data_IF_184502184932
#
_entry.id   IF_184502184932
#
_cell.length_a   1.000
_cell.length_b   1.000
_cell.length_c   1.000
_cell.angle_alpha   90.00
_cell.angle_beta   90.00
_cell.angle_gamma   90.00
#
_symmetry.space_group_name_H-M   'P 1'
#
loop_
_entity.id
_entity.type
_entity.pdbx_description
1 polymer ?
#
# COMPACT_ATOMS: atom_id res chain seq x y z
N UNK A 1 -87.92 11.35 72.25
CA UNK A 1 -86.61 12.89 72.15
C UNK A 1 -85.60 12.24 71.06
N UNK A 2 -85.66 13.30 70.04
CA UNK A 2 -84.76 14.30 69.60
C UNK A 2 -83.82 14.37 70.07
N UNK A 3 -81.90 14.49 69.05
CA UNK A 3 -82.27 15.00 68.13
C UNK A 3 -80.78 14.99 67.86
N UNK A 4 -80.21 15.25 66.21
CA UNK A 4 -79.21 14.70 65.65
C UNK A 4 -77.62 14.95 65.98
N UNK A 5 -76.63 14.44 65.67
CA UNK A 5 -75.26 15.48 65.28
C UNK A 5 -74.38 14.64 64.42
N UNK A 6 -74.18 16.03 63.36
CA UNK A 6 -72.77 16.39 62.45
C UNK A 6 -72.36 15.22 61.57
N UNK A 7 -72.82 15.92 60.34
CA UNK A 7 -71.83 15.25 59.33
C UNK A 7 -70.31 16.11 59.18
N UNK A 8 -69.56 15.16 58.98
CA UNK A 8 -67.90 15.25 59.15
C UNK A 8 -67.61 15.57 57.92
N UNK A 9 -67.19 17.07 57.37
CA UNK A 9 -67.32 17.12 56.13
C UNK A 9 -65.53 16.77 56.23
N UNK A 10 -64.77 15.61 54.90
CA UNK A 10 -63.68 15.05 54.79
C UNK A 10 -63.25 15.98 53.88
N UNK A 11 -62.00 16.65 53.94
CA UNK A 11 -61.91 17.59 52.91
C UNK A 11 -60.65 16.39 51.99
N UNK A 12 -60.88 17.00 50.77
CA UNK A 12 -59.94 16.58 49.70
C UNK A 12 -58.97 16.50 50.11
N UNK A 13 -58.26 15.21 49.48
CA UNK A 13 -56.71 14.71 49.48
C UNK A 13 -55.55 16.00 48.75
N UNK A 14 -55.03 16.47 48.59
CA UNK A 14 -53.83 17.51 48.03
C UNK A 14 -53.42 17.19 46.72
N UNK A 15 -53.84 17.71 45.30
CA UNK A 15 -53.82 17.05 44.02
C UNK A 15 -51.97 17.48 43.79
N UNK A 16 -51.74 15.65 43.75
CA UNK A 16 -49.98 15.33 43.50
C UNK A 16 -49.88 16.18 42.17
N UNK A 17 -48.37 16.92 42.25
CA UNK A 17 -48.15 17.62 41.16
C UNK A 17 -47.84 16.88 40.37
N UNK A 18 -48.40 16.44 39.00
CA UNK A 18 -47.43 15.88 38.12
C UNK A 18 -46.34 16.51 37.68
N UNK A 19 -45.39 15.46 37.77
CA UNK A 19 -44.00 16.13 37.27
C UNK A 19 -44.32 16.29 35.77
N UNK A 20 -43.40 17.03 34.72
CA UNK A 20 -43.77 16.42 33.56
C UNK A 20 -42.75 15.26 33.01
N UNK A 21 -43.04 14.80 32.44
CA UNK A 21 -42.92 13.00 32.00
C UNK A 21 -41.86 13.87 31.12
N UNK A 22 -40.43 13.30 32.04
CA UNK A 22 -38.80 13.12 30.41
C UNK A 22 -39.32 12.55 29.28
N UNK A 23 -39.36 13.63 28.32
CA UNK A 23 -39.51 12.50 26.87
C UNK A 23 -38.91 12.06 26.51
N UNK A 24 -38.79 10.81 26.49
CA UNK A 24 -38.05 9.65 25.78
C UNK A 24 -37.67 10.15 24.49
N UNK A 25 -36.47 10.06 24.44
CA UNK A 25 -35.88 10.44 23.02
C UNK A 25 -36.45 8.75 22.53
N UNK A 26 -36.71 9.27 20.84
CA UNK A 26 -36.70 8.06 20.02
C UNK A 26 -35.27 7.11 20.36
N UNK A 27 -35.66 5.60 20.25
CA UNK A 27 -34.73 4.71 20.12
C UNK A 27 -33.84 5.08 18.84
N UNK A 28 -32.72 5.46 18.63
CA UNK A 28 -31.58 5.48 17.65
C UNK A 28 -32.40 3.95 16.93
N UNK A 29 -32.99 4.37 15.40
CA UNK A 29 -33.54 3.12 14.79
C UNK A 29 -32.89 2.18 14.25
N UNK A 30 -32.84 0.55 14.76
CA UNK A 30 -31.86 0.13 14.23
C UNK A 30 -31.58 -0.07 12.73
N UNK A 31 -32.04 0.86 11.62
CA UNK A 31 -31.47 1.00 10.43
C UNK A 31 -30.56 2.09 10.55
N UNK A 32 -30.36 2.96 11.35
CA UNK A 32 -29.65 4.13 11.39
C UNK A 32 -28.15 3.74 12.18
N UNK A 33 -28.53 3.05 12.83
CA UNK A 33 -27.21 2.25 13.57
C UNK A 33 -26.26 1.20 12.55
N UNK A 34 -27.10 0.55 11.48
CA UNK A 34 -26.43 -0.13 10.89
C UNK A 34 -26.18 0.61 9.53
N UNK A 35 -26.54 1.83 8.65
CA UNK A 35 -26.14 2.41 8.38
C UNK A 35 -24.77 3.24 8.32
N UNK A 36 -25.06 4.22 9.65
CA UNK A 36 -23.33 4.60 9.96
C UNK A 36 -22.44 3.44 10.82
N UNK A 37 -22.85 2.68 10.79
CA UNK A 37 -21.57 1.30 11.01
C UNK A 37 -21.24 0.57 9.61
N UNK A 38 -21.70 0.37 8.36
CA UNK A 38 -21.88 0.47 6.89
C UNK A 38 -20.57 1.94 6.57
N UNK A 39 -21.45 2.54 6.30
CA UNK A 39 -20.74 4.13 6.53
C UNK A 39 -19.15 4.39 6.99
N UNK A 40 -19.06 4.37 8.55
CA UNK A 40 -17.80 3.98 8.93
C UNK A 40 -17.00 2.96 8.59
N UNK A 41 -17.32 1.94 8.32
CA UNK A 41 -16.50 0.46 7.69
C UNK A 41 -16.24 0.77 6.48
N UNK A 42 -17.30 1.40 5.33
CA UNK A 42 -16.68 1.51 3.76
C UNK A 42 -15.83 2.89 3.98
N UNK A 43 -15.89 3.77 4.76
CA UNK A 43 -14.96 4.97 4.60
C UNK A 43 -13.59 4.66 5.47
N UNK A 44 -13.23 4.01 6.74
CA UNK A 44 -12.51 3.46 7.32
C UNK A 44 -11.76 2.39 6.28
N UNK A 45 -12.19 1.42 5.87
CA UNK A 45 -11.40 0.19 4.68
C UNK A 45 -11.21 0.96 3.59
N UNK A 46 -11.70 2.14 3.12
CA UNK A 46 -11.14 2.64 1.69
C UNK A 46 -10.41 3.56 1.75
N UNK A 47 -10.50 4.54 3.10
CA UNK A 47 -9.18 5.58 3.27
C UNK A 47 -7.97 4.67 3.79
N UNK A 48 -7.75 3.74 4.42
CA UNK A 48 -6.75 3.52 5.14
C UNK A 48 -6.10 1.88 4.41
N UNK A 49 -7.24 1.07 3.55
CA UNK A 49 -6.62 0.41 3.33
C UNK A 49 -6.71 0.31 1.42
N UNK A 50 -5.51 0.01 0.18
CA UNK A 50 -6.42 -0.09 -0.78
C UNK A 50 -6.24 -1.46 -1.70
N UNK A 51 -6.96 -1.98 -2.22
CA UNK A 51 -6.95 -3.07 -3.66
C UNK A 51 -6.06 -2.49 -5.08
N UNK A 52 -5.03 -3.30 -5.23
CA UNK A 52 -4.14 -3.61 -6.59
C UNK A 52 -4.10 -4.52 -6.93
N UNK A 53 -4.01 -4.81 -8.45
CA UNK A 53 -3.78 -5.88 -9.07
C UNK A 53 -2.44 -5.81 -9.72
N UNK A 54 -1.45 -6.94 -9.53
CA UNK A 54 -0.29 -6.83 -10.14
C UNK A 54 -0.25 -7.40 -12.25
N UNK A 55 0.20 -6.26 -12.94
CA UNK A 55 -0.04 -6.62 -13.99
C UNK A 55 1.29 -7.30 -14.71
N UNK A 56 2.82 -6.88 -13.86
CA UNK A 56 3.93 -7.41 -14.40
C UNK A 56 4.68 -7.52 -13.55
N UNK A 57 5.47 -8.52 -14.35
CA UNK A 57 6.29 -9.66 -13.63
C UNK A 57 7.83 -8.73 -13.18
N UNK A 58 7.70 -7.63 -12.87
CA UNK A 58 9.05 -6.71 -12.65
C UNK A 58 9.38 -7.40 -11.04
N UNK A 59 8.38 -7.95 -10.10
CA UNK A 59 8.55 -8.14 -8.71
C UNK A 59 8.59 -9.82 -8.38
N UNK A 60 8.73 -10.74 -9.77
CA UNK A 60 8.45 -12.38 -10.20
C UNK A 60 9.22 -12.84 -8.61
N UNK A 61 8.73 -14.09 -8.26
CA UNK A 61 8.90 -14.55 -7.10
C UNK A 61 8.56 -14.19 -5.62
N UNK A 62 9.03 -12.60 -5.64
CA UNK A 62 8.01 -11.97 -4.17
C UNK A 62 6.54 -12.08 -4.98
N UNK A 63 5.87 -11.12 -5.85
CA UNK A 63 4.99 -10.59 -6.36
C UNK A 63 4.96 -11.45 -8.00
N UNK A 64 4.05 -12.10 -8.18
CA UNK A 64 3.53 -12.68 -9.14
C UNK A 64 2.37 -11.94 -10.16
N UNK A 65 2.18 -11.59 -11.97
CA UNK A 65 1.57 -11.27 -12.64
C UNK A 65 -0.25 -11.73 -11.72
N UNK A 66 -1.35 -11.20 -11.96
CA UNK A 66 -2.92 -11.71 -11.42
C UNK A 66 -2.39 -11.67 -9.85
N UNK A 67 -1.78 -11.42 -9.16
CA UNK A 67 -1.51 -10.98 -7.58
C UNK A 67 -2.42 -9.95 -7.38
N UNK A 68 -3.45 -10.08 -6.16
CA UNK A 68 -4.31 -8.73 -5.66
C UNK A 68 -3.79 -8.94 -4.49
N UNK A 69 -3.42 -7.42 -4.10
CA UNK A 69 -2.65 -7.00 -3.05
C UNK A 69 -4.14 -6.08 -2.62
N UNK A 70 -3.89 -6.37 -0.82
CA UNK A 70 -4.73 -4.98 -0.28
C UNK A 70 -3.08 -4.52 0.60
N UNK A 71 -2.93 -2.83 0.37
CA UNK A 71 -2.18 -2.36 0.50
C UNK A 71 -2.72 -0.87 1.87
N UNK A 72 -1.48 -1.15 2.88
CA UNK A 72 -1.67 0.20 3.68
C UNK A 72 -1.35 1.30 3.41
N UNK A 73 -1.90 1.85 3.18
CA UNK A 73 -1.67 3.48 3.00
C UNK A 73 -1.38 4.13 4.35
N UNK A 74 -1.69 4.35 5.74
CA UNK A 74 -1.38 4.51 6.88
C UNK A 74 0.18 4.80 6.73
N UNK A 75 0.73 3.44 6.64
CA UNK A 75 2.29 2.98 7.32
C UNK A 75 2.85 4.12 6.67
N UNK A 76 2.36 4.85 5.13
CA UNK A 76 3.39 5.83 4.30
C UNK A 76 2.60 7.41 4.35
N UNK A 77 1.76 7.42 5.47
CA UNK A 77 1.10 8.84 5.27
C UNK A 77 1.22 9.24 5.80
N UNK A 78 1.78 10.55 5.62
CA UNK A 78 1.79 11.95 6.26
C UNK A 78 1.58 12.00 8.00
N UNK A 79 2.64 12.31 8.67
CA UNK A 79 1.95 12.32 10.42
C UNK A 79 1.66 12.97 10.92
N UNK A 80 0.32 13.46 10.92
CA UNK A 80 -0.61 14.69 11.78
C UNK A 80 0.14 15.61 13.10
N UNK A 81 -0.09 16.06 13.44
CA UNK A 81 0.49 16.79 15.12
C UNK A 81 0.30 15.62 16.12
N UNK A 82 -1.40 15.19 16.07
CA UNK A 82 -1.60 14.52 17.34
C UNK A 82 -2.04 13.12 16.68
N UNK A 83 -1.94 12.82 15.37
CA UNK A 83 -2.00 11.26 14.97
C UNK A 83 -0.24 10.45 15.26
N UNK A 84 0.40 11.30 14.83
CA UNK A 84 1.67 10.51 15.23
C UNK A 84 1.78 9.70 16.39
N UNK A 85 1.31 10.14 17.74
CA UNK A 85 1.31 9.04 18.53
C UNK A 85 0.34 8.39 18.84
N UNK A 86 -0.49 8.06 17.96
CA UNK A 86 -1.79 7.05 18.09
C UNK A 86 -1.92 6.02 16.81
N UNK A 87 -1.52 6.65 15.82
CA UNK A 87 -1.28 6.29 14.34
C UNK A 87 0.16 5.22 13.69
N UNK A 88 0.19 4.00 13.49
CA UNK A 88 1.08 3.46 13.09
C UNK A 88 2.05 4.21 12.31
N UNK A 89 2.40 5.10 11.74
CA UNK A 89 3.03 5.93 11.12
C UNK A 89 4.59 5.01 11.07
N UNK A 90 5.15 4.97 9.56
CA UNK A 90 6.13 4.23 9.67
C UNK A 90 7.30 5.25 8.56
N UNK A 91 8.41 5.27 8.50
CA UNK A 91 9.29 5.71 7.63
C UNK A 91 9.25 4.54 6.77
N UNK A 92 9.50 4.93 5.54
CA UNK A 92 10.14 3.61 4.49
C UNK A 92 11.80 3.71 4.67
N UNK A 93 11.84 2.32 5.04
CA UNK A 93 13.15 1.45 5.50
C UNK A 93 13.76 1.01 3.93
N UNK A 94 15.11 0.63 3.97
CA UNK A 94 15.52 -0.49 3.18
C UNK A 94 14.91 -1.98 3.18
N UNK A 95 14.79 -2.10 1.72
CA UNK A 95 14.07 -3.57 1.72
C UNK A 95 12.54 -3.23 1.66
N UNK A 96 11.68 -2.35 1.97
CA UNK A 96 10.62 -2.37 1.98
C UNK A 96 10.42 -2.89 0.62
N UNK A 97 8.77 -2.74 0.97
CA UNK A 97 8.29 -3.32 -0.77
C UNK A 97 7.45 -1.51 -0.65
N UNK A 98 7.20 -1.12 -1.52
CA UNK A 98 6.05 0.14 -1.85
C UNK A 98 5.70 0.17 -3.20
N UNK A 99 4.09 0.99 -2.62
CA UNK A 99 3.23 1.24 -4.28
C UNK A 99 3.45 2.81 -4.13
N UNK A 100 4.02 3.03 -5.76
CA UNK A 100 3.50 4.61 -5.29
C UNK A 100 3.48 4.94 -6.62
N UNK A 101 2.76 6.21 -6.85
CA UNK A 101 2.88 6.78 -8.62
C UNK A 101 4.09 6.71 -9.00
N UNK A 102 4.06 6.64 -10.45
CA UNK A 102 5.37 6.15 -11.26
C UNK A 102 5.87 7.90 -11.80
N UNK A 103 7.21 8.28 -11.46
CA UNK A 103 7.21 9.22 -11.43
C UNK A 103 7.55 10.15 -12.51
N UNK A 104 7.86 9.74 -13.88
CA UNK A 104 7.02 9.56 -15.47
C UNK A 104 5.57 10.14 -15.64
N UNK A 105 5.00 9.33 -15.19
CA UNK A 105 3.64 9.05 -15.49
C UNK A 105 2.53 9.23 -14.13
N UNK A 106 2.34 10.27 -13.23
CA UNK A 106 1.72 9.68 -12.45
C UNK A 106 0.07 9.36 -12.46
N UNK A 107 -0.07 9.08 -13.34
CA UNK A 107 -1.43 8.00 -13.93
C UNK A 107 -1.12 6.46 -13.21
N UNK A 108 0.55 5.86 -13.66
CA UNK A 108 0.69 4.86 -13.74
C UNK A 108 0.89 4.51 -12.24
N UNK A 109 0.63 3.26 -11.34
CA UNK A 109 1.03 2.57 -10.13
C UNK A 109 2.35 1.64 -10.40
N UNK A 110 2.82 1.88 -9.45
CA UNK A 110 3.86 0.87 -9.46
C UNK A 110 4.12 0.04 -8.19
N UNK A 111 5.13 -1.18 -8.00
CA UNK A 111 4.97 -1.38 -6.98
C UNK A 111 6.80 -2.11 -7.30
N UNK A 112 7.91 -1.71 -6.24
CA UNK A 112 9.24 -2.18 -6.22
C UNK A 112 9.99 -2.10 -4.94
N UNK A 113 10.89 -2.53 -4.72
CA UNK A 113 12.05 -3.05 -3.34
C UNK A 113 12.43 -1.84 -3.53
N UNK A 114 12.87 -0.98 -2.20
CA UNK A 114 13.49 0.13 -1.72
C UNK A 114 15.01 -0.46 -1.37
N UNK A 115 15.55 -0.23 -2.35
CA UNK A 115 17.53 -0.47 -2.02
C UNK A 115 18.08 0.36 -1.36
N UNK A 116 17.99 1.44 -1.26
CA UNK A 116 18.26 2.83 -1.07
C UNK A 116 17.40 4.09 -0.57
N UNK A 117 17.46 4.21 0.72
CA UNK A 117 16.90 5.39 1.60
C UNK A 117 17.44 6.88 1.53
N UNK A 118 17.52 8.13 1.68
CA UNK A 118 18.15 9.06 1.71
C UNK A 118 19.70 8.59 2.96
N UNK A 119 20.79 9.72 1.62
CA UNK A 119 21.68 9.44 1.97
C UNK A 119 22.58 8.47 1.90
N UNK A 120 21.99 7.21 0.90
CA UNK A 120 22.53 5.91 0.51
C UNK A 120 23.73 6.39 -0.56
N UNK A 121 24.48 5.45 -0.67
CA UNK A 121 25.51 5.17 -1.87
C UNK A 121 24.97 4.26 -2.79
N UNK A 122 25.14 3.86 -3.96
CA UNK A 122 24.52 2.69 -4.41
C UNK A 122 25.42 2.84 -5.80
N UNK A 123 26.25 1.11 -5.58
CA UNK A 123 26.45 0.81 -6.67
C UNK A 123 26.34 -0.18 -7.52
N UNK A 124 26.05 -0.95 -8.90
CA UNK A 124 25.91 -2.41 -8.77
C UNK A 124 27.33 -2.47 -10.01
N UNK A 125 28.10 -3.65 -9.53
CA UNK A 125 29.13 -4.27 -10.48
C UNK A 125 28.74 -5.55 -10.55
N UNK A 126 28.83 -6.18 -12.11
CA UNK A 126 27.99 -7.50 -12.66
C UNK A 126 27.20 -8.18 -11.86
N UNK A 127 26.03 -7.28 -11.45
CA UNK A 127 24.82 -7.49 -11.01
C UNK A 127 24.69 -7.85 -9.49
N UNK A 128 25.69 -7.53 -8.55
CA UNK A 128 25.84 -7.27 -7.14
C UNK A 128 25.44 -5.99 -6.75
N UNK A 129 24.95 -5.42 -6.16
CA UNK A 129 24.40 -4.14 -5.73
C UNK A 129 25.81 -3.87 -4.68
N UNK A 130 25.79 -3.06 -4.43
CA UNK A 130 27.00 -2.25 -3.68
C UNK A 130 25.64 -1.27 -2.69
N UNK A 131 25.67 -1.10 -1.05
CA UNK A 131 25.26 0.09 -0.56
C UNK A 131 25.82 0.29 0.26
N UNK A 132 26.41 1.47 0.12
CA UNK A 132 27.89 1.98 1.00
C UNK A 132 28.97 1.03 1.02
N UNK A 133 29.76 0.95 0.00
CA UNK A 133 30.63 0.39 -0.09
C UNK A 133 30.43 -0.85 0.09
N UNK A 134 29.43 -1.94 0.59
CA UNK A 134 29.31 -3.09 0.94
C UNK A 134 28.48 -4.04 0.09
N UNK A 135 28.66 -5.17 -0.53
CA UNK A 135 27.81 -6.08 -0.77
C UNK A 135 26.18 -6.40 -0.24
N UNK A 136 25.27 -5.76 -0.84
CA UNK A 136 24.27 -5.65 -0.84
C UNK A 136 24.16 -7.63 -0.45
N UNK A 137 23.28 -8.06 0.44
CA UNK A 137 22.90 -9.62 0.86
C UNK A 137 21.54 -9.47 0.28
N UNK A 138 21.37 -9.96 -0.76
CA UNK A 138 19.71 -10.35 -1.53
C UNK A 138 19.51 -11.94 -1.77
N UNK A 139 18.52 -12.33 -0.78
CA UNK A 139 18.07 -13.49 -0.48
C UNK A 139 16.94 -13.30 -1.82
N UNK A 140 15.89 -12.87 -1.87
CA UNK A 140 14.82 -12.59 -2.53
C UNK A 140 14.97 -11.98 -4.18
N UNK A 141 16.60 -11.69 -4.79
CA UNK A 141 17.00 -11.90 -5.74
C UNK A 141 16.88 -12.76 -6.66
N UNK A 142 16.13 -12.76 -7.99
CA UNK A 142 16.97 -13.71 -9.25
C UNK A 142 17.50 -13.09 -10.24
N UNK A 143 18.16 -14.01 -10.82
CA UNK A 143 18.62 -13.34 -12.52
C UNK A 143 18.59 -14.61 -13.44
N UNK A 144 17.62 -15.00 -13.96
CA UNK A 144 16.85 -15.15 -15.11
C UNK A 144 17.62 -15.34 -15.96
N UNK A 145 18.53 -14.81 -16.19
CA UNK A 145 19.81 -14.76 -17.27
C UNK A 145 21.44 -14.15 -16.76
N UNK A 146 22.14 -15.44 -17.14
CA UNK A 146 23.82 -15.28 -16.86
C UNK A 146 23.95 -14.02 -17.87
N UNK A 147 23.71 -13.23 -18.85
CA UNK A 147 24.17 -12.19 -19.98
C UNK A 147 24.15 -10.89 -18.81
N UNK A 148 25.06 -10.18 -18.70
CA UNK A 148 25.70 -9.35 -18.51
C UNK A 148 25.66 -8.40 -19.11
N UNK A 149 24.27 -7.12 -18.55
CA UNK A 149 24.33 -5.99 -19.37
C UNK A 149 25.19 -4.93 -19.27
N UNK A 150 25.57 -4.05 -19.74
CA UNK A 150 26.93 -3.13 -19.83
C UNK A 150 26.29 -2.03 -19.01
N UNK A 151 24.80 -1.72 -18.76
CA UNK A 151 24.42 -0.76 -17.98
C UNK A 151 23.41 -0.81 -16.61
N UNK A 152 22.40 -2.05 -16.87
CA UNK A 152 21.50 -2.12 -15.99
C UNK A 152 22.08 -3.04 -14.98
N UNK A 153 23.43 -3.68 -15.27
CA UNK A 153 24.56 -4.96 -14.26
C UNK A 153 25.67 -3.87 -14.06
N UNK A 154 26.00 -2.50 -14.17
CA UNK A 154 27.03 -2.04 -14.21
C UNK A 154 26.26 -0.86 -14.00
N UNK A 155 25.69 -0.26 -13.18
CA UNK A 155 25.50 0.94 -12.56
C UNK A 155 25.80 1.41 -11.37
N UNK A 156 26.22 3.41 -11.27
CA UNK A 156 25.88 3.95 -12.61
C UNK A 156 27.57 3.81 -13.79
N UNK A 157 26.98 4.01 -15.20
CA UNK A 157 27.57 4.36 -16.47
C UNK A 157 27.22 5.05 -16.89
N UNK A 158 28.04 4.63 -18.92
CA UNK A 158 27.38 4.76 -19.48
C UNK A 158 25.95 4.29 -20.47
N UNK A 159 24.80 5.23 -20.67
CA UNK A 159 23.51 4.28 -20.78
C UNK A 159 24.04 3.72 -22.19
N UNK A 160 23.43 1.99 -22.31
CA UNK A 160 23.41 1.51 -23.46
C UNK A 160 21.61 1.63 -23.92
N UNK A 161 20.78 2.10 -23.26
CA UNK A 161 19.58 2.47 -23.89
C UNK A 161 19.40 3.91 -23.26
N UNK A 162 18.10 4.45 -24.41
CA UNK A 162 17.61 5.95 -23.96
C UNK A 162 17.08 5.84 -22.32
N UNK A 163 17.54 7.17 -21.48
CA UNK A 163 17.25 7.05 -19.94
C UNK A 163 16.00 8.06 -20.33
N UNK A 164 15.18 8.15 -19.21
CA UNK A 164 14.12 9.10 -18.73
C UNK A 164 15.09 10.52 -18.28
N UNK A 165 14.17 11.71 -18.70
CA UNK A 165 14.65 12.52 -18.08
C UNK A 165 15.08 12.84 -16.72
N UNK A 166 14.63 12.64 -16.00
CA UNK A 166 14.82 12.47 -14.43
C UNK A 166 15.77 11.54 -14.03
N UNK A 167 16.49 10.16 -14.97
CA UNK A 167 17.79 9.28 -14.42
C UNK A 167 18.53 10.24 -14.82
N UNK A 168 18.48 10.87 -16.12
CA UNK A 168 19.92 11.55 -16.86
C UNK A 168 19.81 12.29 -15.73
N UNK A 169 19.28 13.22 -15.01
CA UNK A 169 19.31 14.20 -13.94
C UNK A 169 20.18 13.40 -12.82
N UNK A 170 19.42 12.11 -12.44
CA UNK A 170 19.96 11.86 -11.49
C UNK A 170 21.32 11.18 -11.72
N UNK A 171 21.67 11.23 -12.96
CA UNK A 171 23.18 10.34 -12.63
C UNK A 171 23.85 11.59 -13.19
N UNK A 172 23.51 13.12 -13.62
CA UNK A 172 24.18 14.20 -13.96
C UNK A 172 24.80 14.97 -12.43
N UNK A 173 23.75 14.65 -11.82
CA UNK A 173 23.95 15.79 -10.61
C UNK A 173 24.18 14.73 -9.14
N UNK A 174 23.89 13.42 -9.35
CA UNK A 174 24.08 12.78 -7.96
C UNK A 174 24.86 11.47 -8.06
N UNK A 175 25.85 11.34 -9.29
CA UNK A 175 27.09 10.63 -8.86
C UNK A 175 28.05 11.01 -8.32
N UNK A 176 28.54 10.47 -7.03
CA UNK A 176 29.57 10.86 -6.67
C UNK A 176 30.94 9.68 -6.48
N UNK A 177 31.76 9.61 -6.91
CA UNK A 177 32.78 8.97 -6.93
C UNK A 177 32.51 7.39 -7.80
N UNK A 178 31.66 7.87 -8.95
CA UNK A 178 31.29 6.69 -9.08
C UNK A 178 29.79 5.63 -8.70
N UNK A 179 29.43 6.48 -7.99
CA UNK A 179 28.17 5.83 -6.96
C UNK A 179 26.28 6.49 -7.08
N UNK A 180 25.66 6.51 -6.83
CA UNK A 180 24.56 7.22 -6.62
C UNK A 180 24.33 7.47 -5.64
N UNK A 181 24.12 8.81 -5.50
CA UNK A 181 23.82 9.25 -3.93
C UNK A 181 22.12 9.67 -3.63
N UNK A 182 21.53 9.13 -2.91
CA UNK A 182 20.21 9.31 -2.70
C UNK A 182 19.68 10.45 -2.20
N UNK A 183 19.10 11.18 -2.63
CA UNK A 183 19.27 12.69 -2.23
C UNK A 183 17.90 12.77 -0.80
N UNK A 184 17.82 13.86 -0.04
CA UNK A 184 16.72 14.39 1.03
C UNK A 184 15.19 13.55 0.61
N UNK A 185 14.27 12.95 0.97
CA UNK A 185 12.78 12.41 0.54
C UNK A 185 12.81 12.03 -0.88
N UNK A 186 13.90 11.05 -0.98
CA UNK A 186 13.89 10.61 -2.51
C UNK A 186 14.41 9.09 -2.01
N UNK A 187 13.97 8.05 -2.92
CA UNK A 187 14.10 6.67 -3.01
C UNK A 187 14.81 6.37 -4.06
N UNK A 188 15.57 5.17 -4.11
CA UNK A 188 16.19 4.11 -4.80
C UNK A 188 15.20 2.81 -4.55
N UNK A 189 14.66 2.49 -6.03
CA UNK A 189 13.73 1.12 -6.04
C UNK A 189 13.94 0.77 -6.85
N UNK A 190 14.35 -0.96 -6.70
CA UNK A 190 14.03 -1.78 -7.56
C UNK A 190 13.16 -2.84 -7.69
N UNK A 191 13.43 -3.31 -8.63
CA UNK A 191 12.62 -4.29 -9.07
C UNK A 191 13.01 -5.97 -8.28
N UNK A 192 12.08 -6.76 -8.15
CA UNK A 192 13.07 -8.13 -7.33
C UNK A 192 13.82 -9.08 -8.84
N UNK A 193 13.15 -9.20 -10.11
CA UNK A 193 13.39 -9.49 -11.31
C UNK A 193 14.09 -8.64 -11.84
N UNK A 194 15.62 -8.80 -11.36
CA UNK A 194 16.56 -7.88 -12.01
C UNK A 194 16.47 -7.22 -13.67
N UNK A 195 16.44 -8.91 -14.14
CA UNK A 195 16.50 -8.75 -15.69
C UNK A 195 15.76 -8.46 -16.08
N UNK A 196 14.35 -8.28 -15.41
CA UNK A 196 13.03 -7.81 -16.06
C UNK A 196 12.08 -6.90 -15.56
N UNK A 197 13.15 -5.54 -14.80
CA UNK A 197 12.07 -4.69 -14.63
C UNK A 197 12.93 -2.60 -14.97
N UNK A 198 11.85 -2.28 -15.15
CA UNK A 198 11.97 -0.87 -15.46
C UNK A 198 12.19 -0.35 -14.09
N UNK A 199 12.82 0.23 -13.38
CA UNK A 199 13.10 0.80 -12.44
C UNK A 199 13.99 1.72 -12.23
N UNK A 200 14.21 2.49 -10.81
CA UNK A 200 15.02 3.68 -10.63
C UNK A 200 16.28 3.74 -11.13
N UNK A 201 16.56 2.58 -11.70
CA UNK A 201 18.46 2.45 -13.06
C UNK A 201 17.73 3.39 -13.90
N UNK A 202 16.46 3.49 -14.44
CA UNK A 202 16.01 3.96 -15.77
C UNK A 202 14.89 5.40 -15.84
N UNK A 203 14.64 5.15 -14.78
CA UNK A 203 13.56 7.21 -14.21
C UNK A 203 14.23 7.61 -13.75
N UNK A 204 14.90 6.91 -12.43
CA UNK A 204 15.64 8.31 -11.22
C UNK A 204 14.95 7.63 -10.27
N UNK A 205 14.48 8.61 -9.11
CA UNK A 205 14.49 8.55 -7.71
C UNK A 205 12.80 8.71 -7.51
N UNK A 206 12.14 7.90 -6.86
CA UNK A 206 11.09 7.68 -6.04
C UNK A 206 10.93 8.73 -5.41
N UNK A 207 10.36 10.14 -5.46
CA UNK A 207 10.23 11.07 -4.14
C UNK A 207 8.80 11.07 -3.42
N UNK A 208 9.36 11.11 -1.96
CA UNK A 208 8.52 10.26 -0.87
C UNK A 208 6.75 10.30 -1.41
N UNK A 209 6.28 11.91 -1.72
CA UNK A 209 5.17 12.33 -2.39
C UNK A 209 4.68 11.20 -2.89
N UNK A 210 5.17 10.65 -3.68
CA UNK A 210 4.76 9.52 -4.87
C UNK A 210 4.18 8.30 -4.13
N UNK A 211 4.84 8.09 -2.97
CA UNK A 211 4.30 6.54 -2.20
C UNK A 211 3.36 6.61 -1.91
N UNK A 212 2.24 5.54 -1.83
CA UNK A 212 1.27 5.50 -1.93
C UNK A 212 1.05 4.71 -0.26
N UNK A 213 1.56 3.30 -0.21
CA UNK A 213 1.55 2.88 0.72
C UNK A 213 2.62 1.34 0.87
N UNK A 214 2.27 0.42 1.29
CA UNK A 214 2.76 -0.40 1.94
C UNK A 214 2.08 -1.91 1.21
N UNK A 215 2.65 -3.07 0.71
CA UNK A 215 1.49 -4.35 0.60
C UNK A 215 1.73 -4.95 1.68
N UNK A 216 0.70 -5.31 1.81
CA UNK A 216 0.44 -6.49 3.45
C UNK A 216 0.31 -7.93 2.91
N UNK A 217 -0.74 -7.76 2.20
CA UNK A 217 -0.99 -9.32 1.56
C UNK A 217 -1.55 -9.23 0.48
N UNK A 218 -1.18 -10.87 -0.04
CA UNK A 218 -1.84 -11.13 -1.52
C UNK A 218 -3.10 -11.88 -0.95
N UNK A 219 -4.25 -11.11 -1.33
CA UNK A 219 -5.50 -11.33 -0.61
C UNK A 219 -6.21 -12.51 -1.41
N UNK A 220 -5.79 -12.66 -2.77
CA UNK A 220 -6.25 -13.60 -4.09
C UNK A 220 -4.93 -13.88 -5.05
N UNK A 221 -5.00 -14.62 -5.50
CA UNK A 221 -4.21 -14.72 -6.78
C UNK A 221 -4.32 -15.83 -7.56
N UNK A 222 -4.16 -14.79 -8.69
CA UNK A 222 -4.90 -15.74 -10.27
C UNK A 222 -4.13 -15.88 -11.28
N UNK A 223 -3.99 -17.13 -11.62
CA UNK A 223 -2.80 -17.23 -13.07
C UNK A 223 -3.30 -16.63 -14.21
N UNK A 224 -3.16 -15.59 -14.68
CA UNK A 224 -3.40 -14.81 -15.94
C UNK A 224 -2.28 -13.90 -16.55
N UNK A 225 -2.09 -13.46 -17.97
CA UNK A 225 -1.52 -12.24 -18.56
C UNK A 225 -1.51 -10.83 -18.42
N UNK A 226 -0.14 -10.11 -18.61
CA UNK A 226 -0.45 -8.56 -18.49
C UNK A 226 -1.35 -8.39 -19.40
N UNK A 227 -1.55 -8.90 -20.34
CA UNK A 227 -2.84 -8.08 -21.69
C UNK A 227 -3.84 -8.29 -21.17
N UNK A 228 -3.99 -9.11 -20.19
CA UNK A 228 -5.67 -9.20 -19.75
C UNK A 228 -5.66 -8.10 -18.53
N UNK A 229 -5.01 -7.77 -18.00
CA UNK A 229 -5.11 -7.30 -16.60
C UNK A 229 -4.96 -5.64 -17.24
N UNK A 230 -4.24 -5.55 -18.33
CA UNK A 230 -4.27 -4.01 -19.00
C UNK A 230 -5.07 -3.52 -19.51
N UNK A 231 -5.88 -4.52 -20.26
CA UNK A 231 -7.47 -4.31 -20.98
C UNK A 231 -8.23 -3.09 -20.71
N UNK A 232 -8.47 -2.24 -21.37
CA UNK A 232 -9.53 -1.68 -20.79
C UNK A 232 -10.99 -1.90 -20.66
N UNK A 233 -11.33 -3.25 -21.05
CA UNK A 233 -12.68 -3.66 -21.20
C UNK A 233 -12.65 -5.61 -20.54
N UNK A 234 -13.50 -5.28 -19.35
CA UNK A 234 -13.66 -6.68 -18.78
C UNK A 234 -14.92 -7.28 -19.53
N UNK A 235 -14.04 -8.51 -20.48
CA UNK A 235 -15.13 -8.87 -21.69
C UNK A 235 -15.68 -10.31 -21.00
N UNK A 236 -16.77 -10.67 -21.45
CA UNK A 236 -17.82 -11.90 -20.50
C UNK A 236 -16.80 -13.06 -20.67
N UNK A 237 -15.73 -13.06 -21.49
CA UNK A 237 -14.86 -14.26 -21.98
C UNK A 237 -13.94 -14.03 -20.34
N UNK A 238 -13.38 -13.36 -20.30
CA UNK A 238 -12.96 -13.03 -18.72
C UNK A 238 -13.96 -13.37 -17.81
N UNK A 239 -14.87 -13.35 -17.64
CA UNK A 239 -15.96 -13.41 -16.48
C UNK A 239 -15.79 -14.83 -16.47
N UNK A 240 -16.55 -15.50 -18.07
CA UNK A 240 -16.63 -17.12 -17.84
C UNK A 240 -15.37 -17.79 -17.61
N UNK A 241 -14.12 -17.24 -18.27
CA UNK A 241 -13.00 -18.11 -17.38
C UNK A 241 -12.53 -18.15 -16.06
N UNK A 242 -13.02 -17.13 -15.34
CA UNK A 242 -12.59 -16.84 -14.26
C UNK A 242 -13.82 -17.88 -13.35
N UNK A 243 -15.14 -17.88 -13.79
CA UNK A 243 -15.58 -18.64 -12.97
C UNK A 243 -15.79 -20.39 -13.51
N UNK A 244 -15.49 -20.46 -14.46
CA UNK A 244 -15.24 -21.96 -15.28
C UNK A 244 -13.33 -22.14 -14.25
N UNK A 245 -12.69 -21.49 -14.32
CA UNK A 245 -11.04 -21.79 -13.52
C UNK A 245 -10.97 -21.20 -12.55
N UNK A 246 -11.72 -20.91 -11.98
CA UNK A 246 -12.07 -20.03 -10.13
C UNK A 246 -10.96 -21.05 -9.90
N UNK A 247 -11.17 -22.54 -9.35
CA UNK A 247 -10.82 -23.63 -9.03
C UNK A 247 -9.16 -23.49 -9.20
N UNK A 248 -8.85 -23.95 -10.49
CA UNK A 248 -7.68 -24.70 -11.09
C UNK A 248 -6.70 -23.31 -11.32
N UNK A 249 -7.11 -22.26 -11.92
CA UNK A 249 -6.08 -21.20 -12.14
C UNK A 249 -5.91 -20.39 -10.61
N UNK A 250 -6.66 -20.21 -9.67
CA UNK A 250 -6.75 -19.50 -8.31
C UNK A 250 -5.26 -20.41 -7.29
N UNK A 251 -4.23 -19.38 -7.34
CA UNK A 251 -3.09 -19.85 -6.69
C UNK A 251 -3.21 -19.92 -5.17
N UNK A 252 -3.76 -20.77 -4.82
CA UNK A 252 -3.96 -21.06 -3.75
C UNK A 252 -2.92 -21.08 -2.21
N UNK A 253 -1.54 -21.24 -2.57
CA UNK A 253 -0.74 -21.38 -1.64
C UNK A 253 -0.13 -19.83 -1.33
N UNK A 254 -0.82 -18.80 -2.23
CA UNK A 254 -0.83 -17.76 -2.43
C UNK A 254 -1.55 -16.93 -1.78
N UNK A 255 -2.84 -17.28 -1.87
CA UNK A 255 -4.00 -16.22 -1.59
C UNK A 255 -3.46 -16.17 0.17
N UNK A 256 -4.28 -15.07 0.67
CA UNK A 256 -3.48 -14.94 1.97
C UNK A 256 -1.91 -14.77 2.15
N UNK A 257 -1.48 -14.60 1.41
CA UNK A 257 0.03 -14.82 2.05
C UNK A 257 0.34 -13.14 1.79
N UNK A 258 1.05 -13.21 3.64
CA UNK A 258 2.04 -12.07 4.00
C UNK A 258 2.88 -11.89 3.01
N UNK A 259 2.72 -9.96 2.78
CA UNK A 259 4.03 -9.98 2.17
C UNK A 259 5.24 -9.41 3.02
N UNK A 260 6.01 -10.43 2.96
CA UNK A 260 7.76 -9.48 4.04
C UNK A 260 8.54 -8.94 3.24
N UNK A 261 8.91 -7.56 3.97
CA UNK A 261 10.22 -7.03 3.65
C UNK A 261 11.42 -7.74 3.87
N UNK A 262 12.42 -7.49 3.03
CA UNK A 262 13.31 -8.24 3.60
C UNK A 262 14.33 -7.34 4.85
N UNK A 263 14.16 -7.23 5.44
CA UNK A 263 15.41 -5.84 6.36
C UNK A 263 16.58 -6.25 5.52
N UNK A 264 17.19 -4.87 5.26
CA UNK A 264 18.32 -4.84 4.50
C UNK A 264 19.42 -4.41 5.66
N UNK A 265 19.59 -5.06 6.45
CA UNK A 265 20.86 -3.92 7.46
C UNK A 265 21.42 -3.14 7.55
N UNK A 266 21.96 -2.55 8.06
CA UNK A 266 22.61 -1.16 8.17
C UNK A 266 23.71 -1.85 8.64
N UNK A 267 24.88 -1.00 6.52
CA UNK A 267 26.08 -1.87 6.99
C UNK A 267 26.78 -1.04 8.00
#
# INVERSE_FOLDING_TARGET
MSEPNVAVNAGAPPAKSRQPAKKAEPPRGTVAEWTVTILLLLFGTTTLVQAFVIPTGSMEDTLLIGDHLLVDKLAYAPAGPVSRYVLPYQQVRRGDIIVFRYPVDVQQTFVKRVVGVPGDRIRIVNKQVFLNGKPLEEPYKYHKTDYIDSYRDNFPGEPNVRLYEQAREMLEHHVVNGEVVVPPGHYFAMGDNRDSSLDSRYWGFVPRENIIGKPLIIYWSYETVTERLVGSTIGFDHLLDLVQNFFTKTRWRRTFKLIRAHEIADP
#
